data_IF_918883725742
#
_entry.id   IF_918883725742
#
_cell.length_a   1.000
_cell.length_b   1.000
_cell.length_c   1.000
_cell.angle_alpha   90.00
_cell.angle_beta   90.00
_cell.angle_gamma   90.00
#
_symmetry.space_group_name_H-M   'P 1'
#
loop_
_entity.id
_entity.type
_entity.pdbx_description
1 polymer ?
#
# COMPACT_ATOMS: atom_id res chain seq x y z
N UNK A 1 15.05 -80.25 0.44
CA UNK A 1 14.88 -79.51 -0.68
C UNK A 1 15.46 -78.00 -0.66
N UNK A 2 16.01 -77.76 -0.97
CA UNK A 2 16.66 -76.56 -1.01
C UNK A 2 17.17 -75.84 -2.25
N UNK A 3 16.45 -74.85 -2.95
CA UNK A 3 16.59 -73.98 -3.82
C UNK A 3 17.61 -72.71 -3.97
N UNK A 4 18.53 -72.92 -4.67
CA UNK A 4 19.40 -72.14 -4.56
C UNK A 4 19.32 -71.01 -5.83
N UNK A 5 20.46 -70.02 -4.71
CA UNK A 5 20.53 -68.40 -5.65
C UNK A 5 21.51 -68.18 -6.70
N UNK A 6 20.90 -67.51 -7.80
CA UNK A 6 22.53 -67.27 -8.63
C UNK A 6 22.00 -65.29 -8.55
N UNK A 7 23.86 -65.62 -8.47
CA UNK A 7 23.77 -63.79 -8.81
C UNK A 7 24.45 -63.88 -10.50
N UNK A 8 24.28 -62.79 -10.77
CA UNK A 8 24.89 -62.74 -12.15
C UNK A 8 25.79 -61.04 -11.77
N UNK A 9 27.21 -61.68 -12.18
CA UNK A 9 27.76 -60.31 -11.88
C UNK A 9 28.14 -60.18 -13.46
N UNK A 10 27.62 -58.34 -13.79
CA UNK A 10 28.05 -58.26 -15.51
C UNK A 10 29.53 -57.01 -15.46
N UNK A 11 30.86 -57.45 -15.89
CA UNK A 11 31.79 -56.65 -16.10
C UNK A 11 31.93 -55.41 -17.19
N UNK A 12 31.72 -54.69 -16.49
CA UNK A 12 32.79 -53.56 -17.70
C UNK A 12 33.59 -53.45 -18.44
N UNK A 13 33.64 -53.08 -19.61
CA UNK A 13 34.64 -53.08 -20.67
C UNK A 13 34.74 -51.73 -21.31
N UNK A 14 35.82 -50.86 -20.84
CA UNK A 14 35.30 -49.38 -21.30
C UNK A 14 36.75 -49.10 -22.89
N UNK A 15 36.25 -48.93 -23.62
CA UNK A 15 36.59 -48.57 -25.17
C UNK A 15 36.45 -47.12 -25.80
N UNK A 16 37.28 -46.05 -25.55
CA UNK A 16 36.79 -44.78 -25.59
C UNK A 16 37.49 -44.66 -27.53
N UNK A 17 36.49 -44.14 -28.33
CA UNK A 17 36.96 -43.19 -29.83
C UNK A 17 35.86 -42.11 -30.07
N UNK A 18 36.22 -40.98 -29.71
CA UNK A 18 35.71 -39.54 -29.82
C UNK A 18 34.95 -39.54 -31.19
N UNK A 19 34.02 -39.06 -31.33
CA UNK A 19 33.83 -37.97 -32.79
C UNK A 19 32.41 -36.97 -31.95
N UNK A 20 33.31 -35.55 -32.21
CA UNK A 20 32.77 -34.72 -31.59
C UNK A 20 31.88 -34.12 -32.95
N UNK A 21 30.06 -33.76 -32.10
CA UNK A 21 30.13 -32.38 -32.29
C UNK A 21 28.32 -31.60 -32.18
N UNK A 22 28.23 -31.26 -31.71
CA UNK A 22 26.51 -30.32 -32.17
C UNK A 22 25.91 -30.81 -30.04
N UNK A 23 26.99 -29.78 -29.65
CA UNK A 23 26.20 -29.56 -28.27
C UNK A 23 25.09 -28.06 -28.38
N UNK A 24 23.51 -28.35 -28.58
CA UNK A 24 22.67 -27.32 -28.35
C UNK A 24 22.89 -27.27 -27.45
N UNK A 25 23.69 -26.36 -27.25
CA UNK A 25 23.57 -25.78 -25.43
C UNK A 25 22.22 -24.77 -26.13
N UNK A 26 20.79 -24.89 -25.64
CA UNK A 26 19.51 -23.88 -25.91
C UNK A 26 19.95 -22.91 -24.94
N UNK A 27 20.27 -21.54 -25.87
CA UNK A 27 20.51 -20.14 -25.48
C UNK A 27 18.89 -20.41 -24.77
N UNK A 28 19.41 -19.52 -23.32
CA UNK A 28 18.01 -19.03 -23.07
C UNK A 28 17.53 -18.05 -23.55
N UNK A 29 15.80 -18.00 -24.22
CA UNK A 29 15.57 -16.99 -24.46
C UNK A 29 15.52 -16.03 -24.31
N UNK A 30 16.44 -14.88 -24.58
CA UNK A 30 16.93 -13.59 -24.33
C UNK A 30 15.85 -12.81 -24.30
N UNK A 31 14.93 -12.42 -23.28
CA UNK A 31 13.81 -11.15 -22.78
C UNK A 31 14.34 -9.68 -23.14
N UNK A 32 13.98 -9.49 -24.14
CA UNK A 32 14.26 -8.01 -24.47
C UNK A 32 13.25 -6.87 -23.93
N UNK A 33 12.89 -7.04 -23.75
CA UNK A 33 11.27 -6.13 -22.84
C UNK A 33 11.03 -6.40 -21.79
N UNK A 34 10.64 -5.33 -21.11
CA UNK A 34 10.67 -5.45 -19.27
C UNK A 34 9.24 -5.63 -19.69
N UNK A 35 8.82 -6.77 -19.29
CA UNK A 35 7.41 -7.13 -19.22
C UNK A 35 6.87 -7.22 -17.59
N UNK A 36 5.56 -6.29 -16.81
CA UNK A 36 6.05 -6.57 -15.63
C UNK A 36 4.42 -6.74 -15.62
N UNK A 37 4.13 -7.66 -14.29
CA UNK A 37 2.47 -7.38 -13.63
C UNK A 37 2.68 -7.30 -12.53
N UNK A 38 1.46 -6.21 -12.01
CA UNK A 38 1.68 -5.31 -10.72
C UNK A 38 0.21 -6.40 -10.06
N UNK A 39 0.24 -6.84 -8.75
CA UNK A 39 -0.52 -6.88 -7.59
C UNK A 39 -0.76 -5.98 -7.17
N UNK A 40 -1.24 -5.25 -5.98
CA UNK A 40 -1.64 -4.93 -5.22
C UNK A 40 -1.83 -5.63 -3.88
N UNK A 41 -1.15 -4.97 -2.58
CA UNK A 41 -0.70 -6.23 -1.67
C UNK A 41 -1.87 -6.15 -0.90
N UNK A 42 -2.26 -7.07 -0.40
CA UNK A 42 -3.42 -7.31 0.79
C UNK A 42 -3.17 -7.07 2.03
N UNK A 43 -3.88 -6.87 2.89
CA UNK A 43 -3.46 -6.84 4.47
C UNK A 43 -3.59 -8.00 5.17
N UNK A 44 -3.21 -9.08 4.65
CA UNK A 44 -2.99 -10.40 5.24
C UNK A 44 -4.03 -11.28 5.79
N UNK A 45 -5.03 -12.29 5.22
CA UNK A 45 -5.86 -12.98 5.33
C UNK A 45 -6.97 -13.38 4.48
N UNK A 46 -7.45 -13.41 3.51
CA UNK A 46 -8.68 -13.83 3.32
C UNK A 46 -8.77 -12.64 1.95
N UNK A 47 -9.19 -13.22 0.79
CA UNK A 47 -9.37 -12.91 -0.79
C UNK A 47 -10.77 -12.30 -0.64
N UNK A 48 -10.83 -10.99 -1.79
CA UNK A 48 -10.38 -10.58 -3.08
C UNK A 48 -10.52 -9.17 -3.67
N UNK A 49 -10.08 -8.94 -4.14
CA UNK A 49 -9.27 -7.91 -5.01
C UNK A 49 -10.24 -6.90 -5.41
N UNK A 50 -10.99 -6.02 -4.41
CA UNK A 50 -12.00 -4.89 -5.22
C UNK A 50 -11.47 -3.65 -5.32
N UNK A 51 -10.32 -3.28 -4.77
CA UNK A 51 -10.37 -2.02 -4.48
C UNK A 51 -9.75 -0.99 -5.23
N UNK A 52 -9.81 -1.71 -6.74
CA UNK A 52 -8.26 -0.71 -7.96
C UNK A 52 -9.52 -1.13 -9.29
N UNK A 53 -10.90 -1.01 -9.17
CA UNK A 53 -11.08 -1.56 -10.47
C UNK A 53 -10.74 -0.77 -11.84
N UNK A 54 -10.25 0.67 -11.07
CA UNK A 54 -9.74 1.65 -12.52
C UNK A 54 -8.22 1.19 -12.45
N UNK A 55 -7.87 2.18 -13.39
CA UNK A 55 -6.23 1.83 -13.59
C UNK A 55 -5.51 3.00 -12.85
N UNK A 56 -4.48 2.69 -12.28
CA UNK A 56 -3.70 3.45 -11.24
C UNK A 56 -2.68 4.10 -12.41
N UNK A 57 -2.31 5.12 -12.36
CA UNK A 57 -0.92 6.00 -12.71
C UNK A 57 0.15 5.65 -11.91
N UNK A 58 1.26 4.88 -11.84
CA UNK A 58 2.29 4.24 -11.39
C UNK A 58 3.48 4.85 -11.96
N UNK A 59 4.63 5.08 -11.24
CA UNK A 59 6.36 5.46 -11.79
C UNK A 59 6.94 4.14 -11.02
N UNK A 60 8.04 4.25 -11.99
CA UNK A 60 9.12 3.42 -11.86
C UNK A 60 10.28 4.03 -11.53
N UNK A 61 11.24 4.30 -10.64
CA UNK A 61 12.52 4.36 -10.43
C UNK A 61 13.41 3.59 -11.29
N UNK A 62 14.35 3.89 -12.18
CA UNK A 62 15.16 2.97 -12.57
C UNK A 62 16.51 3.29 -12.61
N UNK A 63 17.38 2.42 -12.41
CA UNK A 63 18.97 2.43 -12.57
C UNK A 63 19.21 1.36 -13.54
N UNK A 64 20.38 1.88 -14.39
CA UNK A 64 20.91 0.88 -15.41
C UNK A 64 22.30 0.77 -14.58
N UNK A 65 22.85 -0.75 -14.60
CA UNK A 65 24.67 -1.04 -14.53
C UNK A 65 24.81 -0.02 -15.60
N UNK A 66 26.64 0.48 -15.00
CA UNK A 66 27.25 1.08 -16.17
C UNK A 66 28.26 -0.03 -17.07
N UNK A 67 28.42 -1.23 -16.52
CA UNK A 67 29.18 -2.10 -16.69
C UNK A 67 28.95 -3.18 -16.68
N UNK A 68 28.68 -4.41 -17.18
CA UNK A 68 28.22 -5.89 -17.38
C UNK A 68 29.03 -6.20 -15.28
N UNK A 69 28.06 -6.82 -15.04
CA UNK A 69 28.55 -7.53 -13.59
C UNK A 69 29.71 -6.53 -12.60
N UNK A 70 29.33 -5.60 -12.79
CA UNK A 70 30.47 -4.78 -11.83
C UNK A 70 29.19 -4.32 -10.64
N UNK A 71 28.33 -4.22 -10.60
CA UNK A 71 27.69 -4.17 -9.68
C UNK A 71 27.74 -2.35 -9.56
N UNK A 72 28.20 -1.88 -10.49
CA UNK A 72 27.74 -0.01 -10.45
C UNK A 72 26.98 0.27 -11.03
N UNK A 73 25.90 1.26 -10.93
CA UNK A 73 24.91 2.00 -11.30
C UNK A 73 25.14 3.20 -11.69
N UNK A 74 24.45 3.44 -12.94
CA UNK A 74 24.18 5.20 -13.31
C UNK A 74 22.94 5.77 -12.19
N UNK A 75 22.67 6.85 -12.86
CA UNK A 75 21.89 8.10 -12.16
C UNK A 75 20.34 7.22 -12.20
N UNK A 76 19.43 7.59 -11.35
CA UNK A 76 18.35 7.55 -11.10
C UNK A 76 17.27 8.10 -12.08
N UNK A 77 16.77 7.51 -13.11
CA UNK A 77 15.54 8.43 -13.46
C UNK A 77 14.03 7.44 -13.59
N UNK A 78 12.88 8.03 -13.64
CA UNK A 78 11.52 7.69 -13.80
C UNK A 78 11.09 7.42 -15.15
N UNK A 79 10.36 6.20 -15.39
CA UNK A 79 9.69 5.78 -16.14
C UNK A 79 7.85 6.21 -15.68
N UNK A 80 7.29 6.31 -16.44
CA UNK A 80 5.63 6.41 -15.90
C UNK A 80 5.68 5.17 -16.66
N UNK A 81 4.11 4.74 -16.17
CA UNK A 81 3.75 3.43 -16.06
C UNK A 81 2.42 3.90 -16.07
N UNK A 82 1.25 2.80 -16.39
CA UNK A 82 0.09 2.86 -15.86
C UNK A 82 -0.30 0.98 -15.45
N UNK A 83 -0.36 1.07 -14.33
CA UNK A 83 -1.32 -0.55 -14.03
C UNK A 83 -2.55 -0.68 -14.09
N UNK A 84 -2.56 -1.64 -15.08
CA UNK A 84 -4.08 -1.59 -15.60
C UNK A 84 -4.92 -1.85 -14.46
N UNK A 85 -6.25 -1.41 -14.77
CA UNK A 85 -7.65 -1.82 -13.34
C UNK A 85 -7.84 -3.00 -13.21
N UNK A 86 -8.45 -3.42 -12.67
CA UNK A 86 -8.88 -4.86 -12.03
C UNK A 86 -8.19 -5.71 -10.87
N UNK A 87 -8.93 -6.74 -10.45
CA UNK A 87 -8.15 -7.29 -9.60
C UNK A 87 -6.91 -8.80 -9.85
N UNK A 88 -6.54 -9.01 -8.59
CA UNK A 88 -5.27 -9.41 -8.70
C UNK A 88 -3.85 -8.67 -9.86
N UNK A 89 -2.97 -9.90 -10.48
CA UNK A 89 -2.08 -9.13 -11.41
C UNK A 89 -2.28 -8.98 -12.79
N UNK A 90 -2.34 -7.46 -12.79
CA UNK A 90 -2.33 -6.78 -13.69
C UNK A 90 -1.20 -6.18 -14.75
N UNK A 91 -1.26 -6.10 -15.74
CA UNK A 91 0.07 -5.27 -17.04
C UNK A 91 -0.26 -4.00 -16.35
N UNK A 92 1.76 -4.07 -16.23
CA UNK A 92 1.92 -2.44 -15.74
C UNK A 92 2.45 -1.77 -17.72
N UNK A 93 1.38 -1.11 -18.29
CA UNK A 93 2.19 -0.59 -19.16
C UNK A 93 3.19 1.13 -19.18
N UNK A 94 4.13 0.79 -19.47
CA UNK A 94 5.13 1.92 -19.96
C UNK A 94 4.78 2.91 -20.98
N UNK A 95 4.62 4.16 -20.46
CA UNK A 95 4.40 5.73 -21.31
C UNK A 95 5.51 5.31 -22.80
N UNK A 96 6.83 5.03 -22.29
CA UNK A 96 7.72 4.75 -23.12
C UNK A 96 8.68 3.16 -22.51
N UNK A 97 8.34 2.25 -23.80
CA UNK A 97 8.93 0.87 -23.00
C UNK A 97 10.16 0.78 -22.79
N UNK A 98 9.83 -0.38 -22.62
CA UNK A 98 11.29 -0.23 -21.30
C UNK A 98 11.81 -1.20 -21.50
N UNK A 99 13.48 -1.37 -21.78
CA UNK A 99 14.18 -2.64 -22.38
C UNK A 99 15.46 -3.36 -21.37
N UNK A 100 15.82 -4.13 -21.71
CA UNK A 100 17.08 -4.98 -21.00
C UNK A 100 18.54 -4.48 -21.60
N UNK A 101 19.41 -3.93 -21.29
CA UNK A 101 20.45 -4.04 -22.08
C UNK A 101 20.96 -4.86 -22.50
N UNK A 102 21.32 -5.36 -23.92
CA UNK A 102 21.39 -5.90 -24.96
C UNK A 102 22.95 -7.23 -24.82
N UNK A 103 23.50 -6.73 -23.85
CA UNK A 103 25.06 -6.62 -23.43
C UNK A 103 24.58 -7.30 -21.86
N UNK A 104 23.86 -7.76 -21.58
CA UNK A 104 23.75 -8.42 -20.02
C UNK A 104 23.55 -7.87 -18.57
N UNK A 105 23.92 -6.41 -18.89
CA UNK A 105 23.42 -5.32 -17.53
C UNK A 105 22.57 -5.55 -17.14
N UNK A 106 22.32 -5.64 -15.89
CA UNK A 106 21.74 -5.46 -14.55
C UNK A 106 20.82 -4.51 -14.45
N UNK A 107 19.44 -3.81 -14.64
CA UNK A 107 18.58 -2.75 -14.45
C UNK A 107 17.65 -3.11 -13.27
N UNK A 108 17.72 -2.02 -12.22
CA UNK A 108 17.09 -2.09 -10.63
C UNK A 108 16.11 -0.93 -11.01
N UNK A 109 14.70 -1.41 -10.41
CA UNK A 109 13.75 -0.91 -10.51
C UNK A 109 12.94 -0.76 -9.23
N UNK A 110 12.06 0.57 -8.73
CA UNK A 110 11.10 -0.08 -7.71
C UNK A 110 10.17 0.94 -8.19
N UNK A 111 8.76 0.76 -8.01
CA UNK A 111 7.23 1.30 -8.28
C UNK A 111 6.99 1.85 -7.07
N UNK A 112 6.32 3.23 -7.42
CA UNK A 112 5.23 3.78 -6.49
C UNK A 112 4.31 4.91 -7.19
N UNK A 113 3.71 4.22 -6.44
CA UNK A 113 2.01 5.52 -6.63
C UNK A 113 2.17 6.35 -5.31
N UNK A 114 1.67 7.90 -6.04
CA UNK A 114 0.95 8.28 -7.13
C UNK A 114 1.86 8.61 -7.72
N UNK A 115 2.26 8.70 -9.17
CA UNK A 115 2.92 8.96 -10.48
C UNK A 115 3.77 10.17 -10.21
N UNK A 116 2.62 11.08 -10.44
CA UNK A 116 2.63 12.94 -10.13
C UNK A 116 1.73 13.15 -10.05
N UNK A 117 1.75 14.68 -9.18
CA UNK A 117 0.80 15.64 -9.19
C UNK A 117 1.51 16.25 -8.11
N UNK A 118 0.29 17.28 -7.41
CA UNK A 118 0.83 18.62 -6.80
C UNK A 118 1.41 18.12 -5.24
N UNK A 119 1.10 17.21 -4.85
CA UNK A 119 1.44 15.98 -3.77
C UNK A 119 3.02 15.47 -3.99
N UNK A 120 3.19 14.91 -4.65
CA UNK A 120 4.89 13.92 -5.26
C UNK A 120 5.56 14.90 -5.83
N UNK A 121 6.70 14.56 -5.69
CA UNK A 121 8.40 15.46 -5.71
C UNK A 121 9.33 14.28 -5.91
N UNK A 122 9.89 14.07 -7.24
CA UNK A 122 10.22 13.21 -7.39
C UNK A 122 11.83 13.84 -7.27
N UNK A 123 13.56 13.46 -6.51
CA UNK A 123 14.70 13.64 -6.82
C UNK A 123 15.26 12.60 -7.28
N UNK A 124 15.67 12.41 -8.52
CA UNK A 124 16.27 11.29 -8.98
C UNK A 124 17.44 11.56 -8.66
N UNK A 125 18.09 12.30 -8.40
CA UNK A 125 19.80 12.81 -8.04
C UNK A 125 20.16 12.46 -6.60
N UNK A 126 18.98 12.50 -5.85
CA UNK A 126 19.09 12.25 -4.38
C UNK A 126 18.61 11.01 -4.45
N UNK A 127 18.13 9.82 -5.45
CA UNK A 127 17.43 9.14 -5.06
C UNK A 127 16.46 8.77 -4.27
N UNK A 128 15.20 9.67 -4.45
CA UNK A 128 14.00 9.53 -3.53
C UNK A 128 12.90 10.50 -4.28
N UNK A 129 11.42 9.91 -3.78
CA UNK A 129 10.25 10.78 -4.01
C UNK A 129 9.67 10.61 -2.52
N UNK A 130 9.12 12.30 -2.29
CA UNK A 130 8.47 12.97 -1.57
C UNK A 130 7.29 13.17 -1.66
N UNK A 131 5.86 12.94 -1.02
CA UNK A 131 4.74 12.96 -0.98
C UNK A 131 4.41 13.85 0.11
N UNK A 132 3.18 14.45 -0.11
CA UNK A 132 2.42 15.01 0.77
C UNK A 132 0.94 14.10 1.57
N UNK A 133 0.54 13.81 1.82
CA UNK A 133 -0.39 13.16 2.52
C UNK A 133 -1.59 14.07 3.23
N UNK A 134 -2.80 13.73 2.28
CA UNK A 134 -4.06 14.77 1.63
C UNK A 134 -5.13 14.11 2.91
N UNK A 135 -5.11 12.64 2.97
CA UNK A 135 -6.39 11.75 4.15
C UNK A 135 -6.63 11.02 2.93
N UNK A 136 -6.94 10.90 1.86
CA UNK A 136 -7.67 10.63 0.61
C UNK A 136 -6.32 9.63 -0.40
N UNK A 137 -5.43 9.91 -0.55
CA UNK A 137 -4.36 9.76 -1.88
C UNK A 137 -3.89 8.75 -1.27
N UNK A 138 -3.56 6.90 -1.49
CA UNK A 138 -3.11 5.77 -1.07
C UNK A 138 -1.80 6.35 -1.06
N UNK A 139 -0.85 5.96 -0.81
CA UNK A 139 0.84 6.34 -1.25
C UNK A 139 1.20 4.18 -1.15
N UNK A 140 2.06 4.24 -2.16
CA UNK A 140 2.32 2.85 -2.52
C UNK A 140 3.58 2.57 -2.65
N UNK A 141 4.15 1.71 -2.91
CA UNK A 141 5.64 1.32 -3.50
C UNK A 141 5.77 -0.48 -3.67
N UNK A 142 6.18 -0.88 -4.32
CA UNK A 142 7.03 -1.95 -4.81
C UNK A 142 7.90 -2.32 -4.29
N UNK A 143 8.33 -3.83 -3.91
CA UNK A 143 9.91 -4.47 -3.40
C UNK A 143 10.69 -3.60 -4.72
N UNK A 144 11.94 -3.50 -3.86
CA UNK A 144 13.13 -3.13 -5.41
C UNK A 144 13.64 -4.75 -6.00
N UNK A 145 13.18 -4.18 -7.52
CA UNK A 145 13.11 -5.34 -8.70
C UNK A 145 14.71 -5.47 -8.96
N UNK A 146 15.59 -6.50 -9.60
CA UNK A 146 17.07 -6.38 -10.03
C UNK A 146 17.01 -7.79 -11.17
N UNK A 147 17.34 -7.28 -12.23
CA UNK A 147 17.41 -8.46 -12.57
C UNK A 147 17.99 -7.85 -14.71
N UNK A 148 17.95 -9.00 -15.43
CA UNK A 148 18.52 -8.45 -16.68
C UNK A 148 17.88 -9.31 -18.03
N UNK A 149 18.24 -9.15 -18.85
CA UNK A 149 17.64 -10.10 -20.34
C UNK A 149 17.74 -11.58 -19.98
N UNK A 150 18.81 -12.43 -19.25
CA UNK A 150 18.46 -13.93 -18.86
C UNK A 150 18.16 -13.97 -17.49
N UNK A 151 17.63 -13.29 -16.62
CA UNK A 151 17.15 -13.62 -15.37
C UNK A 151 16.36 -12.22 -15.36
N UNK A 152 14.88 -12.18 -16.19
CA UNK A 152 14.05 -11.15 -16.39
C UNK A 152 13.58 -11.30 -14.64
N UNK A 153 12.43 -10.18 -14.52
CA UNK A 153 11.67 -9.51 -13.56
C UNK A 153 10.22 -9.48 -14.57
N UNK A 154 9.14 -10.46 -13.71
CA UNK A 154 7.82 -10.83 -14.62
C UNK A 154 6.57 -9.68 -13.49
N UNK A 155 7.23 -9.59 -11.98
CA UNK A 155 5.74 -9.64 -11.45
C UNK A 155 6.26 -8.45 -9.94
N UNK A 156 5.20 -7.59 -9.85
CA UNK A 156 5.70 -7.09 -8.43
C UNK A 156 4.21 -6.66 -7.34
N UNK A 157 4.41 -6.05 -6.34
CA UNK A 157 3.54 -6.00 -5.60
C UNK A 157 3.96 -4.85 -5.32
N UNK A 158 2.61 -3.74 -5.10
CA UNK A 158 2.70 -2.54 -4.68
C UNK A 158 2.18 -2.46 -3.19
N UNK A 159 2.79 -2.17 -1.97
CA UNK A 159 2.45 -2.09 -0.53
C UNK A 159 1.90 -1.01 -0.43
N UNK A 160 0.81 -0.82 0.47
CA UNK A 160 0.29 0.27 1.08
C UNK A 160 1.24 0.67 1.91
N UNK A 161 2.02 2.32 2.08
CA UNK A 161 2.99 2.46 2.89
C UNK A 161 2.02 3.08 3.41
N UNK A 162 0.88 3.85 4.04
CA UNK A 162 -0.17 4.55 5.07
C UNK A 162 -0.44 3.42 5.65
N UNK A 163 -1.36 4.07 6.76
CA UNK A 163 -2.69 3.29 7.87
C UNK A 163 -3.74 4.18 7.16
N UNK A 164 -5.16 3.19 7.29
CA UNK A 164 -6.22 3.56 6.88
C UNK A 164 -6.76 3.79 8.42
N UNK A 165 -7.53 4.62 8.99
CA UNK A 165 -8.30 4.35 10.00
C UNK A 165 -9.81 4.53 9.43
N UNK A 166 -10.53 3.67 9.63
CA UNK A 166 -11.99 4.23 10.30
C UNK A 166 -13.32 4.29 11.18
N UNK A 167 -13.42 5.09 10.91
CA UNK A 167 -14.16 5.60 12.42
C UNK A 167 -15.59 5.20 12.36
N UNK A 168 -16.68 5.19 13.51
CA UNK A 168 -17.68 4.52 13.54
C UNK A 168 -17.82 5.27 14.81
N UNK A 169 -19.41 6.36 14.86
CA UNK A 169 -19.63 6.97 15.63
C UNK A 169 -20.94 6.98 15.72
N UNK A 170 -21.31 6.85 17.01
CA UNK A 170 -22.58 6.17 17.68
C UNK A 170 -22.87 6.81 19.23
N UNK A 171 -24.03 6.95 19.73
CA UNK A 171 -24.50 6.89 21.27
C UNK A 171 -25.40 6.37 21.90
N UNK A 172 -25.69 6.72 23.13
CA UNK A 172 -27.22 6.21 23.88
C UNK A 172 -27.99 7.06 23.74
N UNK A 173 -27.65 8.70 23.76
CA UNK A 173 -28.01 9.40 23.84
C UNK A 173 -28.00 10.79 22.32
N UNK A 174 -28.11 10.14 21.41
CA UNK A 174 -27.61 10.78 19.72
C UNK A 174 -28.23 12.16 19.80
N UNK A 175 -29.70 11.93 20.48
CA UNK A 175 -30.56 13.42 20.63
C UNK A 175 -29.69 14.46 21.21
N UNK A 176 -28.69 14.25 22.36
CA UNK A 176 -28.10 14.88 22.90
C UNK A 176 -26.85 15.53 22.14
N UNK A 177 -26.61 15.13 21.09
CA UNK A 177 -25.45 15.63 20.17
C UNK A 177 -25.47 15.81 18.86
N UNK A 178 -26.84 15.50 18.49
CA UNK A 178 -27.73 16.06 16.95
C UNK A 178 -26.47 14.97 15.84
N UNK A 179 -26.34 15.85 14.69
CA UNK A 179 -25.19 15.33 13.91
C UNK A 179 -23.94 15.97 14.05
N UNK A 180 -22.92 15.00 13.61
CA UNK A 180 -21.59 15.13 13.05
C UNK A 180 -21.58 15.88 11.66
N UNK A 181 -20.83 16.93 11.47
CA UNK A 181 -20.46 17.56 10.60
C UNK A 181 -19.07 17.82 10.14
N UNK A 182 -18.14 17.74 11.07
CA UNK A 182 -16.75 17.48 10.85
C UNK A 182 -16.09 16.46 11.58
N UNK A 183 -15.18 15.79 10.69
CA UNK A 183 -13.93 15.44 11.98
C UNK A 183 -12.44 15.55 10.83
N UNK A 184 -11.85 16.14 12.01
CA UNK A 184 -10.38 16.42 11.55
C UNK A 184 -9.12 15.81 12.35
N UNK A 185 -8.42 15.55 11.75
CA UNK A 185 -6.98 14.59 12.58
C UNK A 185 -6.23 15.84 12.76
N UNK A 186 -5.95 16.32 13.57
CA UNK A 186 -4.51 16.76 14.10
C UNK A 186 -3.43 16.73 14.51
N UNK A 187 -2.43 17.47 13.94
CA UNK A 187 -0.90 17.26 14.20
C UNK A 187 -0.47 16.49 12.92
N UNK A 188 -0.70 15.96 12.03
CA UNK A 188 -0.72 15.21 11.43
C UNK A 188 0.66 15.50 10.28
N UNK A 189 1.54 15.08 10.33
CA UNK A 189 3.47 14.65 9.51
C UNK A 189 3.16 14.45 7.97
N UNK A 190 2.34 15.66 7.20
CA UNK A 190 2.13 15.49 6.20
C UNK A 190 3.31 14.87 4.76
N UNK A 191 4.23 15.85 5.56
CA UNK A 191 5.52 15.46 4.44
C UNK A 191 6.65 13.97 4.32
N UNK A 192 5.94 13.15 3.35
CA UNK A 192 6.85 11.92 3.56
C UNK A 192 7.31 11.24 2.65
N UNK A 193 9.04 10.98 3.03
CA UNK A 193 9.76 10.48 1.54
C UNK A 193 10.11 8.79 1.63
N UNK A 194 9.69 7.86 0.61
CA UNK A 194 10.40 6.75 -0.01
C UNK A 194 11.60 7.26 -0.73
N UNK A 195 12.63 6.49 -0.31
CA UNK A 195 14.15 6.55 -0.56
C UNK A 195 14.06 5.03 -1.69
N UNK A 196 14.46 5.54 -2.57
CA UNK A 196 14.28 3.66 -3.70
C UNK A 196 15.86 3.26 -2.83
N UNK A 197 15.68 1.73 -3.28
CA UNK A 197 16.26 0.68 -2.74
C UNK A 197 16.62 0.20 -1.74
N UNK A 198 15.75 0.95 -0.56
CA UNK A 198 15.38 0.72 0.23
C UNK A 198 14.23 -0.88 0.67
N UNK A 199 14.59 -2.01 1.49
CA UNK A 199 13.98 -3.01 1.52
C UNK A 199 14.06 -3.76 2.67
N UNK A 200 12.33 -4.20 3.50
CA UNK A 200 11.22 -3.32 2.63
C UNK A 200 10.90 -1.92 2.40
N UNK A 201 10.27 -1.24 1.68
CA UNK A 201 9.79 -0.40 1.56
C UNK A 201 9.03 0.38 2.66
N UNK A 202 9.52 1.64 2.90
CA UNK A 202 8.73 2.46 3.80
C UNK A 202 9.02 4.19 3.55
N UNK A 203 7.96 4.80 4.12
CA UNK A 203 8.24 5.99 3.99
C UNK A 203 8.73 6.74 5.61
N UNK A 204 9.72 7.77 5.38
CA UNK A 204 10.20 8.29 6.36
C UNK A 204 9.53 9.94 6.70
N UNK A 205 9.28 10.24 8.19
CA UNK A 205 8.63 11.78 7.95
C UNK A 205 9.51 12.03 7.83
N UNK A 206 9.23 13.63 6.97
CA UNK A 206 10.44 14.53 6.71
C UNK A 206 9.72 16.13 6.54
N UNK A 207 8.80 16.03 7.83
CA UNK A 207 7.96 16.78 7.92
C UNK A 207 8.86 18.31 9.08
N UNK A 208 8.63 19.09 7.76
CA UNK A 208 8.97 20.46 8.80
C UNK A 208 7.67 21.14 9.32
N UNK A 209 8.04 22.13 10.65
CA UNK A 209 6.88 22.74 11.08
C UNK A 209 5.39 23.14 10.45
N UNK A 210 6.17 23.40 9.23
CA UNK A 210 5.08 23.93 8.07
C UNK A 210 4.24 22.69 7.32
N UNK A 211 4.82 21.55 7.86
CA UNK A 211 4.07 20.42 6.86
C UNK A 211 3.19 19.59 8.22
N UNK A 212 3.16 20.13 9.41
CA UNK A 212 2.33 19.70 10.16
C UNK A 212 0.76 20.36 10.08
N UNK A 213 0.13 19.40 9.52
CA UNK A 213 -1.56 19.79 9.63
C UNK A 213 -2.81 19.29 10.08
N UNK A 214 -3.62 20.02 9.54
CA UNK A 214 -5.14 19.76 9.68
C UNK A 214 -5.08 18.45 8.64
N UNK A 215 -5.47 17.28 8.71
CA UNK A 215 -6.50 16.31 7.78
C UNK A 215 -7.89 16.23 8.26
N UNK A 216 -8.82 16.38 7.23
CA UNK A 216 -10.18 16.45 7.55
C UNK A 216 -10.26 14.65 6.97
N UNK A 217 -11.24 14.16 7.81
CA UNK A 217 -11.86 13.32 7.04
C UNK A 217 -12.85 13.21 5.58
N UNK A 218 -12.16 12.57 4.71
CA UNK A 218 -12.82 13.09 2.95
C UNK A 218 -14.06 12.55 2.80
N UNK A 219 -15.16 13.29 1.87
CA UNK A 219 -16.08 13.41 1.54
C UNK A 219 -17.27 12.69 2.96
N UNK A 220 -17.24 13.51 4.00
CA UNK A 220 -17.79 13.06 5.13
C UNK A 220 -19.51 13.80 5.41
N UNK A 221 -20.63 13.12 4.77
CA UNK A 221 -21.78 13.87 4.76
C UNK A 221 -22.13 14.70 6.11
N UNK A 222 -23.02 14.86 6.42
CA UNK A 222 -23.79 15.87 7.39
C UNK A 222 -23.91 14.81 8.13
N UNK A 223 -23.83 13.76 9.10
CA UNK A 223 -24.77 12.48 9.50
C UNK A 223 -25.55 12.51 10.79
N UNK A 224 -26.94 12.10 11.34
CA UNK A 224 -27.20 12.44 12.37
C UNK A 224 -26.31 11.07 13.27
N UNK A 225 -25.98 11.49 14.35
CA UNK A 225 -25.51 10.04 15.22
C UNK A 225 -25.69 8.96 15.32
N UNK A 226 -25.67 8.04 15.01
CA UNK A 226 -26.65 6.51 15.15
C UNK A 226 -26.98 6.76 16.68
N UNK A 227 -28.17 6.26 17.52
CA UNK A 227 -28.55 5.73 18.72
C UNK A 227 -28.47 4.49 18.81
N UNK A 228 -27.58 3.58 19.25
CA UNK A 228 -27.38 2.25 19.62
C UNK A 228 -27.53 1.71 20.82
N UNK A 229 -28.53 1.06 21.22
CA UNK A 229 -28.41 0.26 22.70
C UNK A 229 -27.21 -0.74 22.81
N UNK A 230 -27.84 -0.91 24.24
CA UNK A 230 -26.41 -2.41 24.57
C UNK A 230 -26.83 -3.45 23.95
N UNK A 231 -26.25 -4.16 23.49
CA UNK A 231 -25.70 -5.56 22.68
C UNK A 231 -25.93 -5.27 21.30
N UNK A 232 -26.49 -4.65 21.00
CA UNK A 232 -26.77 -4.00 19.25
C UNK A 232 -25.25 -4.02 18.97
N UNK A 233 -25.50 -4.62 16.99
CA UNK A 233 -24.26 -4.47 16.60
C UNK A 233 -24.16 -2.58 15.87
N UNK A 234 -22.84 -2.46 16.11
CA UNK A 234 -22.42 -1.26 15.77
C UNK A 234 -22.45 -1.03 14.25
N UNK A 235 -22.84 0.50 13.88
CA UNK A 235 -22.95 0.96 12.63
C UNK A 235 -21.87 0.89 11.86
N UNK A 236 -22.16 0.61 10.16
CA UNK A 236 -20.88 0.67 9.29
C UNK A 236 -20.21 2.20 9.89
N UNK A 237 -18.65 1.88 9.53
CA UNK A 237 -17.90 3.41 9.49
C UNK A 237 -18.34 4.25 8.42
N UNK A 238 -17.96 5.59 9.71
CA UNK A 238 -18.57 6.68 8.26
C UNK A 238 -17.77 7.94 7.85
N UNK A 239 -17.21 7.79 8.58
CA UNK A 239 -15.23 7.99 7.73
C UNK A 239 -14.13 7.25 7.72
N UNK A 240 -13.56 7.76 7.01
CA UNK A 240 -12.36 6.75 6.13
C UNK A 240 -11.16 8.00 5.83
N UNK A 241 -9.80 7.39 6.67
CA UNK A 241 -8.99 8.48 6.53
C UNK A 241 -7.47 7.73 6.50
N UNK A 242 -6.77 8.39 5.66
CA UNK A 242 -5.07 7.89 5.14
C UNK A 242 -4.44 8.57 5.91
N UNK A 243 -3.28 7.98 6.60
CA UNK A 243 -2.51 8.93 7.86
C UNK A 243 -1.37 8.46 7.94
N UNK A 244 -0.10 8.98 7.61
CA UNK A 244 1.08 8.48 7.73
C UNK A 244 1.59 7.70 9.32
N UNK A 245 1.78 6.70 9.42
CA UNK A 245 1.89 6.19 10.69
C UNK A 245 2.97 6.86 11.19
N UNK A 246 2.25 7.28 12.70
CA UNK A 246 2.89 8.04 13.71
C UNK A 246 3.17 7.15 14.98
N UNK A 247 4.05 7.82 16.22
CA UNK A 247 4.87 7.27 16.93
C UNK A 247 3.10 6.78 18.23
N UNK A 248 1.58 6.06 17.65
CA UNK A 248 1.28 5.64 18.69
C UNK A 248 0.08 6.52 18.69
N UNK A 249 -0.35 7.49 18.32
CA UNK A 249 -1.95 7.96 18.79
C UNK A 249 -1.92 9.35 17.41
N UNK A 250 -3.01 9.67 17.19
CA UNK A 250 -3.45 10.91 16.63
C UNK A 250 -4.43 11.37 17.32
N UNK A 251 -5.01 13.03 17.14
CA UNK A 251 -5.55 13.92 18.19
C UNK A 251 -7.09 14.13 16.88
N UNK A 252 -8.15 13.53 17.14
CA UNK A 252 -9.29 14.25 16.37
C UNK A 252 -9.90 15.46 16.82
N UNK A 253 -10.54 16.25 16.04
CA UNK A 253 -11.73 17.33 16.41
C UNK A 253 -12.96 16.79 15.44
N UNK A 254 -13.57 16.69 16.32
CA UNK A 254 -14.94 16.61 16.07
C UNK A 254 -15.95 17.36 15.99
N UNK A 255 -16.58 18.13 15.09
CA UNK A 255 -17.65 19.25 15.27
C UNK A 255 -19.11 18.32 15.26
N UNK A 256 -19.92 18.81 15.83
CA UNK A 256 -21.12 18.44 16.29
C UNK A 256 -22.58 19.43 16.38
N UNK A 257 -23.45 19.28 16.03
CA UNK A 257 -24.59 20.38 15.73
C UNK A 257 -24.98 20.83 17.43
N UNK A 258 -25.11 19.75 18.03
CA UNK A 258 -25.36 20.17 20.05
C UNK A 258 -24.02 19.66 21.02
N UNK A 259 -24.12 20.39 21.66
CA UNK A 259 -23.01 20.44 22.89
C UNK A 259 -23.05 19.38 23.52
N UNK A 260 -23.70 18.09 22.87
CA UNK A 260 -23.99 16.87 24.26
C UNK A 260 -24.72 17.14 25.08
N UNK A 261 -25.53 17.91 25.70
CA UNK A 261 -26.44 18.37 26.47
C UNK A 261 -28.23 18.28 25.72
N UNK A 262 -28.25 18.28 24.49
CA UNK A 262 -29.15 18.68 24.00
C UNK A 262 -29.53 20.07 23.64
N UNK A 263 -28.29 20.85 23.56
CA UNK A 263 -28.34 22.50 23.22
C UNK A 263 -28.13 22.88 21.71
N UNK A 264 -28.86 23.46 20.57
CA UNK A 264 -28.68 23.33 19.41
C UNK A 264 -27.00 24.94 19.35
N UNK A 265 -26.40 24.53 19.87
CA UNK A 265 -24.77 24.79 19.73
C UNK A 265 -23.91 23.95 18.97
N UNK A 266 -23.28 24.19 17.71
CA UNK A 266 -22.14 24.24 17.41
C UNK A 266 -21.06 23.49 18.18
N UNK A 267 -20.49 22.49 18.45
CA UNK A 267 -19.41 22.11 19.37
C UNK A 267 -19.01 21.26 18.71
N UNK A 268 -17.12 22.07 19.26
CA UNK A 268 -15.77 20.85 18.69
C UNK A 268 -15.35 20.35 19.73
N UNK A 269 -15.41 18.61 19.82
CA UNK A 269 -14.57 18.05 20.69
C UNK A 269 -13.36 17.77 20.37
N UNK A 270 -12.69 17.93 21.16
CA UNK A 270 -10.93 17.01 21.12
C UNK A 270 -10.99 15.37 21.89
N UNK A 271 -10.61 14.63 20.77
CA UNK A 271 -10.35 13.21 21.18
C UNK A 271 -9.25 12.59 20.30
N UNK A 272 -8.69 12.02 21.63
CA UNK A 272 -7.22 11.12 21.39
C UNK A 272 -7.86 9.90 21.40
N UNK A 273 -7.19 9.29 19.93
CA UNK A 273 -7.24 8.16 19.10
C UNK A 273 -5.56 7.84 19.14
N UNK A 274 -5.84 6.23 19.55
CA UNK A 274 -4.43 5.28 19.96
C UNK A 274 -5.15 3.65 19.76
N UNK A 275 -3.84 2.89 19.36
CA UNK A 275 -4.31 1.46 19.82
C UNK A 275 -3.06 0.63 20.03
N UNK A 276 -3.23 -0.29 20.82
CA UNK A 276 -2.35 -1.30 21.62
C UNK A 276 -1.45 -1.47 20.37
N UNK A 277 0.06 -0.93 20.58
CA UNK A 277 0.92 -1.63 19.99
C UNK A 277 1.41 -0.97 18.56
N UNK A 278 0.67 0.10 18.41
CA UNK A 278 -0.08 1.11 17.29
C UNK A 278 -0.28 0.87 16.31
N UNK A 279 -0.63 2.25 15.32
CA UNK A 279 -1.11 2.10 14.07
C UNK A 279 0.48 1.07 13.19
N UNK A 280 -0.17 0.22 12.45
CA UNK A 280 0.49 -0.33 10.97
C UNK A 280 0.23 -0.13 9.67
N UNK A 281 1.66 0.06 9.06
CA UNK A 281 1.68 0.51 8.10
C UNK A 281 0.68 -0.77 6.95
N UNK A 282 0.13 -0.38 6.09
CA UNK A 282 -1.05 -1.00 4.95
C UNK A 282 -1.84 -1.65 5.82
N UNK A 283 -2.69 -1.40 6.94
CA UNK A 283 -3.36 -1.96 7.63
C UNK A 283 -4.51 -0.76 7.98
N UNK A 284 -5.73 -1.67 7.91
CA UNK A 284 -7.45 -0.61 8.19
C UNK A 284 -7.18 -1.07 9.79
N UNK A 285 -7.71 0.42 10.67
CA UNK A 285 -7.87 0.28 12.20
C UNK A 285 -9.44 0.83 12.15
N UNK A 286 -9.91 0.06 12.92
CA UNK A 286 -11.44 0.24 13.45
C UNK A 286 -11.31 1.48 14.39
N UNK A 287 -12.10 2.44 14.63
CA UNK A 287 -12.01 2.52 16.17
C UNK A 287 -13.60 3.20 16.11
N UNK A 288 -14.01 3.40 17.29
CA UNK A 288 -15.15 3.13 18.27
C UNK A 288 -14.91 4.81 18.99
N UNK A 289 -16.05 5.34 18.36
CA UNK A 289 -16.16 6.83 19.18
C UNK A 289 -17.72 6.66 19.90
N UNK A 290 -17.93 6.06 20.97
CA UNK A 290 -19.20 6.69 21.80
C UNK A 290 -19.38 8.15 22.12
N UNK A 291 -20.26 8.59 21.57
CA UNK A 291 -20.42 10.04 22.31
C UNK A 291 -21.94 9.59 23.70
N UNK A 292 -21.35 10.05 24.59
CA UNK A 292 -22.14 9.82 25.81
C UNK A 292 -22.86 11.03 26.79
N UNK A 293 -24.02 10.51 27.41
CA UNK A 293 -24.28 11.75 28.37
C UNK A 293 -23.63 12.92 29.15
N UNK A 294 -22.52 12.34 29.62
CA UNK A 294 -21.21 13.52 30.36
C UNK A 294 -20.40 14.63 29.12
N UNK A 295 -21.49 14.60 28.03
CA UNK A 295 -20.67 15.69 27.20
C UNK A 295 -19.27 15.37 26.41
N UNK A 296 -18.91 13.76 26.81
CA UNK A 296 -17.70 13.48 26.66
C UNK A 296 -17.53 12.24 25.16
N UNK A 297 -16.61 12.32 24.71
CA UNK A 297 -16.22 10.89 23.19
C UNK A 297 -15.20 10.35 24.27
N UNK A 298 -15.75 8.85 24.16
CA UNK A 298 -15.00 7.91 24.61
C UNK A 298 -14.64 7.03 23.37
N UNK A 299 -13.49 6.84 23.26
CA UNK A 299 -12.61 6.00 22.27
C UNK A 299 -12.53 3.78 22.54
N UNK A 300 -12.89 3.23 21.88
CA UNK A 300 -12.64 1.91 22.40
C UNK A 300 -12.41 1.02 20.85
N UNK A 301 -11.07 0.56 20.83
CA UNK A 301 -10.69 -0.30 19.81
C UNK A 301 -11.46 -1.44 18.90
N UNK A 302 -11.55 -1.52 17.83
CA UNK A 302 -12.67 -2.58 17.78
C UNK A 302 -11.95 -3.51 17.07
N UNK A 303 -10.56 -3.51 16.03
CA UNK A 303 -10.18 -4.46 15.77
C UNK A 303 -9.17 -3.73 14.46
N UNK A 304 -8.46 -4.70 13.75
CA UNK A 304 -7.85 -4.77 12.29
C UNK A 304 -8.59 -4.93 11.04
N UNK A 305 -8.86 -4.10 10.19
CA UNK A 305 -9.49 -5.09 8.80
C UNK A 305 -7.98 -4.96 8.16
N UNK A 306 -8.61 -5.94 6.82
CA UNK A 306 -7.88 -6.09 5.48
C UNK A 306 -8.27 -4.72 4.62
N UNK A 307 -7.11 -4.23 4.20
CA UNK A 307 -7.36 -2.98 3.57
C UNK A 307 -7.47 -3.34 1.96
N UNK A 308 -8.79 -2.71 1.69
CA UNK A 308 -9.32 -2.61 0.60
C UNK A 308 -9.86 -1.58 0.57
N UNK A 309 -10.05 -0.81 -1.17
CA UNK A 309 -10.96 0.24 -1.44
C UNK A 309 -12.56 -0.38 -1.17
N UNK A 310 -13.31 0.25 -0.55
CA UNK A 310 -14.04 0.67 -0.17
C UNK A 310 -14.98 0.36 -2.01
N UNK A 311 -15.76 -0.61 -1.66
CA UNK A 311 -16.77 -0.81 -3.41
C UNK A 311 -17.51 0.31 -3.27
N UNK A 312 -17.60 1.11 -4.34
CA UNK A 312 -18.68 2.28 -3.86
C UNK A 312 -20.22 1.60 -4.27
N UNK A 313 -20.66 2.29 -3.16
CA UNK A 313 -21.92 1.42 -2.96
C UNK A 313 -23.07 1.88 -4.22
N UNK A 314 -23.18 0.89 -4.71
CA UNK A 314 -24.14 0.74 -6.42
C UNK A 314 -25.63 1.49 -6.17
N UNK A 315 -25.41 2.46 -6.61
CA UNK A 315 -26.59 3.40 -6.30
C UNK A 315 -27.68 2.92 -7.49
N UNK A 316 -28.44 2.52 -6.77
CA UNK A 316 -29.45 1.71 -8.13
C UNK A 316 -29.86 2.96 -8.61
N UNK A 317 -29.63 2.55 -10.28
CA UNK A 317 -30.27 3.93 -11.74
C UNK A 317 -31.94 3.51 -11.37
#
# INVERSE_FOLDING_TARGET
MKKRIVITAFVCLSGGMACSDGGNNGLQPVETTVRLEGSIGLSSRAVIGSGYADALAVCFARQDETVPQSGTYGAWHVCKAVRNGGDGRQPILFTVPQFYPVDGRTIRMQGYFPMEGETVEADTAAGMVQFTVDGTTDIMATDFLNGNAYTPFNTCIFYHLLTQIQLVCYSRDADKWGSVTQIDVENVHTRQQLTFSVVPPFLTDVSSATDIKIVSVPDMPVFPIPEIEEEEELPDPQGIVLLPVSGGSYRLQIVTTKDGRGNETETTSEVAIGVEGGFLTGKSHVISLLFTEESQIKTTFVGVAAWTEHDEVDIPI
#
